data_IF_123700859353
#
_entry.id   IF_123700859353
#
_cell.length_a   1.000
_cell.length_b   1.000
_cell.length_c   1.000
_cell.angle_alpha   90.00
_cell.angle_beta   90.00
_cell.angle_gamma   90.00
#
_symmetry.space_group_name_H-M   'P 1'
#
loop_
_entity.id
_entity.type
_entity.pdbx_description
1 polymer ?
#
# COMPACT_ATOMS: atom_id res chain seq x y z
N UNK A 1 -15.45 -13.98 -30.72
CA UNK A 1 -13.56 -13.41 -30.59
C UNK A 1 -13.22 -13.05 -29.57
N UNK A 2 -12.79 -12.64 -28.19
CA UNK A 2 -12.50 -11.77 -27.12
C UNK A 2 -11.08 -11.43 -27.09
N UNK A 3 -10.17 -10.36 -26.48
CA UNK A 3 -9.44 -9.60 -26.86
C UNK A 3 -8.70 -8.87 -25.67
N UNK A 4 -7.87 -9.47 -24.51
CA UNK A 4 -7.62 -9.04 -23.52
C UNK A 4 -7.16 -7.72 -23.57
N UNK A 5 -8.07 -6.67 -23.07
CA UNK A 5 -7.23 -5.31 -23.17
C UNK A 5 -7.15 -4.85 -21.69
N UNK A 6 -5.82 -4.57 -20.68
CA UNK A 6 -5.79 -4.64 -19.45
C UNK A 6 -5.01 -3.16 -19.26
N UNK A 7 -5.11 -2.70 -18.06
CA UNK A 7 -3.93 -1.19 -17.84
C UNK A 7 -4.36 -0.08 -18.60
N UNK A 8 -5.37 0.09 -19.09
CA UNK A 8 -5.92 1.07 -20.04
C UNK A 8 -5.38 2.87 -19.15
N UNK A 9 -5.62 2.55 -18.17
CA UNK A 9 -6.18 3.59 -17.20
C UNK A 9 -4.15 3.75 -16.51
N UNK A 10 -3.40 2.93 -16.65
CA UNK A 10 -1.59 2.75 -16.27
C UNK A 10 -1.19 3.86 -17.04
N UNK A 11 -0.33 4.54 -16.62
CA UNK A 11 0.67 5.60 -17.05
C UNK A 11 1.76 5.76 -16.87
N UNK A 12 2.75 5.49 -17.48
CA UNK A 12 4.69 6.03 -17.64
C UNK A 12 4.04 7.75 -16.96
N UNK A 13 3.35 8.45 -17.67
CA UNK A 13 3.72 10.10 -17.70
C UNK A 13 3.36 9.48 -15.87
N UNK A 14 4.48 10.70 -15.22
CA UNK A 14 4.25 10.53 -13.35
C UNK A 14 4.66 12.43 -13.25
N UNK A 15 4.07 13.09 -13.01
CA UNK A 15 4.06 14.01 -12.20
C UNK A 15 5.09 14.29 -10.94
N UNK A 16 5.68 15.53 -10.89
CA UNK A 16 6.23 15.57 -9.39
C UNK A 16 5.48 15.64 -8.15
N UNK A 17 5.79 14.99 -7.36
CA UNK A 17 4.88 15.26 -6.04
C UNK A 17 5.18 16.32 -5.05
N UNK A 18 4.17 17.22 -4.56
CA UNK A 18 4.02 18.45 -3.98
C UNK A 18 5.66 18.47 -2.79
N UNK A 19 6.16 19.23 -2.83
CA UNK A 19 7.29 19.17 -2.10
C UNK A 19 7.81 18.87 -0.38
N UNK A 20 6.17 19.00 -0.03
CA UNK A 20 6.08 18.39 1.66
C UNK A 20 6.31 17.12 1.48
N UNK A 21 5.22 16.17 0.37
CA UNK A 21 5.17 14.52 0.63
C UNK A 21 6.73 14.36 0.29
N UNK A 22 7.29 15.02 -1.07
CA UNK A 22 8.82 15.10 -1.56
C UNK A 22 9.79 14.73 -0.12
N UNK A 23 9.73 15.92 0.49
CA UNK A 23 10.35 16.37 1.94
C UNK A 23 10.66 14.41 2.91
N UNK A 24 8.86 14.67 3.17
CA UNK A 24 8.77 13.46 4.53
C UNK A 24 9.18 11.94 3.34
N UNK A 25 9.32 11.62 2.26
CA UNK A 25 9.91 10.30 1.80
C UNK A 25 11.13 10.82 1.48
N UNK A 26 11.83 11.98 1.42
CA UNK A 26 13.38 11.60 1.36
C UNK A 26 14.02 11.49 2.69
N UNK A 27 13.31 12.24 4.49
CA UNK A 27 13.29 11.64 5.19
C UNK A 27 13.51 10.43 5.43
N UNK A 28 13.38 9.53 4.83
CA UNK A 28 13.21 8.09 5.04
C UNK A 28 14.71 7.29 4.98
N UNK A 29 15.47 8.57 4.04
CA UNK A 29 16.66 7.66 3.19
C UNK A 29 16.53 6.38 2.41
N UNK A 30 17.33 5.38 1.97
CA UNK A 30 17.26 4.02 1.59
C UNK A 30 15.83 3.63 2.33
N UNK A 31 15.60 3.66 3.45
CA UNK A 31 14.54 2.83 4.07
C UNK A 31 13.07 3.22 2.89
N UNK A 32 13.11 4.16 2.32
CA UNK A 32 12.19 4.56 1.57
C UNK A 32 10.76 4.67 2.15
N UNK A 33 9.53 4.77 1.16
CA UNK A 33 7.99 4.55 1.65
C UNK A 33 7.29 3.33 1.19
N UNK A 34 6.02 3.19 1.96
CA UNK A 34 5.12 2.37 1.27
C UNK A 34 3.66 3.14 1.27
N UNK A 35 3.02 3.37 0.37
CA UNK A 35 1.89 3.43 0.18
C UNK A 35 0.92 2.77 0.74
N UNK A 36 -0.25 3.29 1.34
CA UNK A 36 -0.94 2.47 2.13
C UNK A 36 -2.79 3.24 1.78
N UNK A 37 -3.89 2.71 0.65
CA UNK A 37 -4.54 2.85 0.04
C UNK A 37 -5.88 1.66 0.30
N UNK A 38 -6.71 1.51 1.10
CA UNK A 38 -7.56 0.40 0.97
C UNK A 38 -8.98 1.31 0.02
N UNK A 39 -8.82 2.05 -0.85
CA UNK A 39 -9.84 2.61 -1.74
C UNK A 39 -10.99 3.70 -1.16
N UNK A 40 -11.86 3.64 -1.74
CA UNK A 40 -12.74 5.05 -1.57
C UNK A 40 -14.20 3.94 -0.83
N UNK A 41 -14.23 3.06 -0.81
CA UNK A 41 -15.36 2.30 -0.28
C UNK A 41 -15.17 2.06 1.49
N UNK A 42 -13.47 1.87 1.78
CA UNK A 42 -13.21 1.93 2.92
C UNK A 42 -12.92 3.23 3.74
N UNK A 43 -14.02 3.55 4.69
CA UNK A 43 -14.11 4.75 5.96
C UNK A 43 -12.63 4.49 6.57
N UNK A 44 -11.58 4.72 6.69
CA UNK A 44 -10.48 5.01 7.82
C UNK A 44 -11.28 5.45 9.09
N UNK A 45 -12.36 6.55 8.95
CA UNK A 45 -13.52 6.25 9.77
C UNK A 45 -14.22 6.08 10.92
N UNK A 46 -14.31 4.99 10.46
CA UNK A 46 -15.35 4.11 10.94
C UNK A 46 -14.58 2.43 11.16
N UNK A 47 -13.05 2.22 10.54
CA UNK A 47 -12.01 1.60 11.10
C UNK A 47 -12.11 0.81 12.45
N UNK A 48 -12.28 0.58 13.28
CA UNK A 48 -12.42 0.29 14.81
C UNK A 48 -10.87 0.53 15.21
N UNK A 49 -10.77 0.72 16.54
CA UNK A 49 -9.70 2.01 16.84
C UNK A 49 -8.68 0.76 17.24
N UNK A 50 -9.09 -0.42 17.83
CA UNK A 50 -8.34 -1.63 18.26
C UNK A 50 -7.39 -2.45 16.62
N UNK A 51 -8.13 -1.89 15.92
CA UNK A 51 -7.27 -2.65 14.31
C UNK A 51 -6.37 -1.48 13.99
N UNK A 52 -6.81 -0.17 14.26
CA UNK A 52 -6.27 1.15 13.86
C UNK A 52 -4.42 1.09 14.82
N UNK A 53 -5.10 0.82 15.89
CA UNK A 53 -3.81 0.45 17.02
C UNK A 53 -2.85 -0.39 16.98
N UNK A 54 -3.36 -1.75 16.00
CA UNK A 54 -2.59 -3.07 15.64
C UNK A 54 -1.70 -2.44 14.36
N UNK A 55 -2.36 -2.04 13.56
CA UNK A 55 -1.20 -1.05 12.43
C UNK A 55 -0.20 -0.42 13.06
N UNK A 56 -0.73 0.60 13.31
CA UNK A 56 0.31 1.12 14.45
C UNK A 56 1.13 1.15 15.20
N UNK A 57 1.25 0.13 15.89
CA UNK A 57 1.95 -0.06 17.00
C UNK A 57 2.89 -1.16 15.56
N UNK A 58 2.72 -1.81 14.91
CA UNK A 58 3.42 -2.57 13.86
C UNK A 58 4.48 -1.98 13.44
N UNK A 59 3.96 -0.48 12.71
CA UNK A 59 4.93 -0.12 12.19
C UNK A 59 5.50 1.11 12.60
N UNK A 60 5.34 1.62 14.01
CA UNK A 60 5.55 2.99 14.09
C UNK A 60 7.08 3.27 14.91
N UNK A 61 7.41 1.90 14.89
CA UNK A 61 9.07 1.86 14.94
C UNK A 61 9.75 1.41 13.65
N UNK A 62 9.49 1.98 12.73
CA UNK A 62 9.89 1.54 11.49
C UNK A 62 10.32 2.67 10.72
N UNK A 63 11.89 2.50 10.33
CA UNK A 63 12.43 3.52 9.61
C UNK A 63 12.04 3.89 8.48
N UNK A 64 10.93 2.82 7.93
CA UNK A 64 9.72 3.00 6.77
C UNK A 64 9.30 4.45 6.53
N UNK A 65 8.76 5.07 5.49
CA UNK A 65 7.32 5.70 5.72
C UNK A 65 6.49 5.40 5.32
N UNK A 66 5.41 6.18 5.63
CA UNK A 66 4.00 5.26 5.13
C UNK A 66 3.30 6.42 4.69
N UNK A 67 2.91 6.68 3.82
CA UNK A 67 1.47 7.56 3.04
C UNK A 67 0.22 6.84 3.00
N UNK A 68 -0.57 7.39 3.77
CA UNK A 68 -2.15 6.43 4.30
C UNK A 68 -3.35 7.58 3.67
N UNK A 69 -3.79 7.21 2.52
CA UNK A 69 -5.09 7.65 2.57
C UNK A 69 -5.88 7.43 3.64
N UNK A 70 -6.44 8.43 3.75
CA UNK A 70 -7.19 8.84 5.13
C UNK A 70 -8.90 9.60 4.67
N UNK A 71 -10.13 9.40 4.88
CA UNK A 71 -11.42 10.08 4.68
C UNK A 71 -11.35 11.03 5.43
N UNK A 72 -11.15 11.28 6.81
CA UNK A 72 -11.14 12.16 7.54
C UNK A 72 -10.04 12.71 7.73
N UNK A 73 -10.30 13.60 9.10
CA UNK A 73 -9.10 14.39 10.16
C UNK A 73 -8.55 12.95 10.32
N UNK A 74 -7.06 12.63 10.79
CA UNK A 74 -6.21 11.51 11.12
C UNK A 74 -6.86 11.48 13.00
N UNK A 75 -6.71 10.24 13.51
CA UNK A 75 -6.38 9.92 14.83
C UNK A 75 -5.17 11.20 15.69
N UNK A 76 -5.37 11.42 16.79
CA UNK A 76 -4.05 12.40 17.70
C UNK A 76 -3.14 11.60 17.87
N UNK A 77 -2.95 10.24 18.25
CA UNK A 77 -2.07 9.51 18.16
C UNK A 77 -1.42 8.66 16.69
N UNK A 78 -1.17 9.46 16.06
CA UNK A 78 -0.76 9.16 14.20
C UNK A 78 0.66 8.72 14.62
N UNK A 79 1.30 7.83 14.65
CA UNK A 79 3.13 7.99 14.52
C UNK A 79 3.55 8.64 13.15
N UNK A 80 4.45 9.56 13.96
CA UNK A 80 5.51 10.24 13.20
C UNK A 80 5.94 9.91 12.10
N UNK A 81 6.03 8.75 11.54
CA UNK A 81 6.42 8.16 10.15
C UNK A 81 5.25 7.83 9.46
N UNK A 82 3.59 8.25 9.67
CA UNK A 82 2.82 8.18 8.67
C UNK A 82 2.73 9.92 8.30
N UNK A 83 2.15 9.77 6.93
CA UNK A 83 1.49 11.11 6.52
C UNK A 83 0.32 10.16 5.95
N UNK A 84 -0.76 11.31 6.46
CA UNK A 84 -1.95 11.03 5.86
C UNK A 84 -2.39 12.25 5.16
N UNK A 85 -3.40 12.14 3.91
CA UNK A 85 -4.02 12.86 3.07
C UNK A 85 -5.16 12.18 2.84
N UNK A 86 -6.68 12.87 2.49
CA UNK A 86 -7.76 12.88 1.68
C UNK A 86 -7.78 12.44 0.29
N UNK A 87 -6.57 12.73 -0.47
CA UNK A 87 -6.25 12.01 -1.85
C UNK A 87 -4.75 12.17 -2.19
N UNK A 88 -4.34 11.33 -2.97
CA UNK A 88 -2.94 10.86 -3.76
C UNK A 88 -3.05 11.12 -4.51
N UNK A 89 -1.74 11.63 -5.43
CA UNK A 89 -1.51 10.96 -7.02
C UNK A 89 -1.13 9.79 -6.81
N UNK A 90 -1.92 8.38 -6.98
CA UNK A 90 -1.11 6.96 -6.68
C UNK A 90 -0.34 6.73 -7.51
N UNK A 91 -0.43 7.21 -8.71
CA UNK A 91 0.53 6.47 -10.03
C UNK A 91 1.67 7.28 -9.81
N UNK A 92 1.53 8.31 -9.33
CA UNK A 92 3.04 9.40 -9.21
C UNK A 92 3.99 8.97 -8.11
N UNK A 93 3.05 8.54 -6.62
CA UNK A 93 3.28 7.36 -5.81
C UNK A 93 3.80 6.15 -6.55
N UNK A 94 3.37 5.20 -6.97
CA UNK A 94 3.67 4.05 -7.64
C UNK A 94 4.76 4.04 -8.38
N UNK A 95 4.87 5.03 -9.04
CA UNK A 95 6.12 5.40 -10.09
C UNK A 95 7.16 6.02 -9.16
N UNK A 96 7.34 6.62 -7.77
CA UNK A 96 8.75 7.26 -6.94
C UNK A 96 9.22 6.12 -6.92
N UNK A 97 11.04 5.95 -7.12
CA UNK A 97 11.89 5.22 -7.09
C UNK A 97 12.14 4.80 -5.85
N UNK A 98 11.88 5.61 -4.51
CA UNK A 98 11.66 5.12 -3.45
C UNK A 98 10.65 4.49 -2.88
N UNK A 99 9.62 3.98 -3.40
CA UNK A 99 8.66 3.02 -3.24
C UNK A 99 8.98 1.84 -2.71
N UNK A 100 9.07 1.03 -1.68
CA UNK A 100 9.02 0.05 -1.63
C UNK A 100 7.72 -0.89 -1.50
N UNK A 101 6.87 -0.78 -1.31
CA UNK A 101 5.38 -1.04 -1.73
C UNK A 101 4.34 -0.60 -1.57
N UNK A 102 2.81 -1.68 -1.82
CA UNK A 102 1.50 -0.88 -1.51
C UNK A 102 0.81 -1.74 -0.93
N UNK A 103 0.41 -1.23 0.15
CA UNK A 103 -0.55 -1.79 1.15
C UNK A 103 -2.19 -1.60 0.29
N UNK A 104 -2.84 -2.35 0.41
CA UNK A 104 -4.31 -2.73 -0.52
C UNK A 104 -5.28 -3.35 -0.22
N UNK A 105 -6.58 -2.94 -0.62
CA UNK A 105 -7.72 -4.16 -0.71
C UNK A 105 -7.49 -5.03 -1.53
N UNK A 106 -6.88 -4.55 -2.77
CA UNK A 106 -6.87 -5.54 -3.51
C UNK A 106 -8.21 -5.14 -4.35
N UNK A 107 -8.07 -3.68 -4.96
CA UNK A 107 -9.06 -3.21 -6.00
C UNK A 107 -8.46 -3.48 -7.10
N UNK A 108 -9.52 -4.15 -8.42
CA UNK A 108 -8.85 -4.53 -9.67
C UNK A 108 -7.78 -3.72 -10.08
N UNK A 109 -8.24 -2.20 -10.25
CA UNK A 109 -7.54 -1.15 -10.91
C UNK A 109 -6.15 -0.67 -10.21
N UNK A 110 -6.37 -0.63 -8.87
CA UNK A 110 -5.30 -0.28 -8.00
C UNK A 110 -4.04 -1.46 -8.37
N UNK A 111 -4.35 -2.49 -8.20
CA UNK A 111 -3.43 -3.53 -8.60
C UNK A 111 -2.72 -3.39 -9.63
N UNK A 112 -3.42 -3.31 -10.60
CA UNK A 112 -3.03 -3.16 -12.90
C UNK A 112 -2.12 -2.21 -12.34
N UNK A 113 -2.23 -1.15 -11.52
CA UNK A 113 -1.59 0.03 -11.22
C UNK A 113 -0.02 -0.37 -10.81
N UNK A 114 0.13 -1.34 -9.55
CA UNK A 114 0.83 -1.63 -8.88
C UNK A 114 2.02 -2.41 -9.84
N UNK A 115 1.49 -3.70 -10.42
CA UNK A 115 1.99 -4.00 -11.23
C UNK A 115 2.50 -3.40 -12.17
N UNK A 116 2.18 -2.83 -12.91
CA UNK A 116 2.86 -1.79 -14.24
C UNK A 116 4.23 -0.99 -13.88
N UNK A 117 3.80 -0.24 -12.08
CA UNK A 117 4.87 0.35 -11.52
C UNK A 117 5.92 -0.63 -10.91
N UNK A 118 5.94 -2.06 -10.99
CA UNK A 118 6.70 -3.57 -10.62
C UNK A 118 6.88 -3.15 -8.45
N UNK A 119 5.71 -2.70 -8.14
CA UNK A 119 5.66 -2.11 -6.83
C UNK A 119 5.50 -3.31 -6.42
N UNK A 120 5.94 -4.26 -5.37
CA UNK A 120 5.19 -5.52 -4.54
C UNK A 120 4.03 -4.89 -3.45
N UNK A 121 2.80 -5.85 -3.57
CA UNK A 121 1.74 -5.90 -2.75
C UNK A 121 1.84 -6.38 -1.52
N UNK A 122 1.03 -5.91 -0.23
CA UNK A 122 0.20 -6.54 0.95
C UNK A 122 -1.20 -6.31 0.22
N UNK A 123 -1.92 -7.50 0.62
CA UNK A 123 -2.88 -7.18 0.20
C UNK A 123 -4.21 -8.20 1.36
N UNK A 124 -4.80 -6.94 1.70
CA UNK A 124 -6.06 -7.13 3.10
C UNK A 124 -7.50 -7.14 2.25
N UNK A 125 -8.03 -8.00 1.54
CA UNK A 125 -9.05 -7.68 0.55
C UNK A 125 -10.19 -7.84 2.01
N UNK A 126 -11.46 -6.71 1.42
CA UNK A 126 -12.26 -6.69 2.57
C UNK A 126 -13.72 -7.24 1.62
N UNK A 127 -13.90 -7.08 0.54
CA UNK A 127 -15.13 -7.32 0.02
C UNK A 127 -15.39 -8.05 -1.84
N UNK A 128 -16.19 -8.53 -2.18
CA UNK A 128 -16.20 -8.97 -3.88
C UNK A 128 -15.26 -9.44 -4.32
N UNK A 129 -14.30 -9.12 -5.04
CA UNK A 129 -13.24 -9.43 -5.93
C UNK A 129 -12.18 -9.08 -5.54
N UNK A 130 -11.85 -8.51 -4.57
CA UNK A 130 -10.67 -8.37 -3.70
C UNK A 130 -10.07 -10.03 -3.05
N UNK A 131 -10.84 -10.91 -3.01
CA UNK A 131 -9.83 -11.79 -1.75
C UNK A 131 -9.43 -13.24 -3.41
N UNK A 132 -9.86 -12.64 -4.66
CA UNK A 132 -9.44 -13.18 -5.79
C UNK A 132 -8.29 -12.66 -6.28
N UNK A 133 -8.36 -11.17 -6.32
CA UNK A 133 -6.80 -10.55 -6.36
C UNK A 133 -5.66 -10.82 -5.70
N UNK A 134 -6.37 -10.76 -4.03
CA UNK A 134 -5.13 -11.05 -3.12
C UNK A 134 -4.65 -12.55 -3.47
N UNK A 135 -5.14 -13.89 -3.98
CA UNK A 135 -4.99 -14.83 -3.95
C UNK A 135 -4.13 -14.97 -5.21
N UNK A 136 -4.74 -14.17 -6.26
CA UNK A 136 -3.79 -13.75 -7.84
C UNK A 136 -2.60 -13.42 -7.46
N UNK A 137 -2.64 -12.62 -6.42
CA UNK A 137 -1.18 -11.73 -6.11
C UNK A 137 -0.23 -12.69 -5.63
N UNK A 138 -0.70 -13.23 -4.50
CA UNK A 138 0.35 -14.39 -3.71
C UNK A 138 0.68 -15.31 -4.53
N UNK A 139 -0.15 -16.22 -5.41
CA UNK A 139 0.06 -17.08 -6.45
C UNK A 139 1.12 -16.56 -7.44
N UNK A 140 0.99 -15.56 -7.72
CA UNK A 140 1.93 -15.05 -8.79
C UNK A 140 3.61 -14.32 -8.22
N UNK A 141 3.75 -14.69 -6.41
CA UNK A 141 4.19 -14.39 -5.81
C UNK A 141 4.51 -13.32 -6.07
N UNK A 142 3.90 -11.92 -6.44
CA UNK A 142 4.21 -10.68 -6.36
C UNK A 142 3.74 -9.45 -5.23
N UNK A 143 2.92 -10.58 -4.34
CA UNK A 143 2.28 -9.67 -3.35
C UNK A 143 1.85 -10.72 -2.05
N UNK A 144 1.93 -10.53 -0.67
CA UNK A 144 1.61 -11.65 0.80
C UNK A 144 -0.03 -10.92 0.78
N UNK A 145 -1.22 -11.91 1.15
CA UNK A 145 -2.18 -11.97 1.23
C UNK A 145 -2.21 -12.00 2.94
N UNK A 146 -2.67 -11.00 3.57
CA UNK A 146 -3.61 -11.00 4.55
C UNK A 146 -4.98 -11.31 4.58
N UNK A 147 -5.83 -12.27 5.54
CA UNK A 147 -6.83 -12.11 5.87
C UNK A 147 -7.60 -10.79 7.06
N UNK A 148 -8.15 -10.00 7.34
CA UNK A 148 -8.50 -9.82 8.02
C UNK A 148 -9.04 -10.05 9.35
N UNK A 149 -9.26 -11.33 9.53
CA UNK A 149 -10.22 -12.16 10.47
C UNK A 149 -8.72 -12.61 11.58
N UNK A 150 -7.99 -13.01 10.77
CA UNK A 150 -6.66 -13.45 11.86
C UNK A 150 -5.59 -12.42 11.93
N UNK A 151 -5.75 -11.12 11.39
CA UNK A 151 -4.78 -10.16 11.50
C UNK A 151 -4.41 -9.85 13.02
N UNK A 152 -2.98 -9.92 12.98
CA UNK A 152 -1.88 -9.84 14.01
C UNK A 152 -1.12 -8.84 14.22
N UNK A 153 -0.40 -8.11 14.93
CA UNK A 153 0.16 -6.86 15.24
C UNK A 153 1.40 -7.80 14.07
N UNK A 154 2.27 -8.71 14.67
CA UNK A 154 3.14 -9.54 14.09
C UNK A 154 3.14 -9.90 12.82
N UNK A 155 1.49 -10.77 12.38
CA UNK A 155 2.14 -10.78 10.82
C UNK A 155 1.88 -10.06 9.99
N UNK A 156 1.29 -8.59 10.39
CA UNK A 156 1.04 -7.73 9.66
C UNK A 156 2.59 -6.49 9.65
N UNK A 157 3.20 -7.21 10.57
CA UNK A 157 4.64 -6.60 11.04
C UNK A 157 5.45 -7.06 9.89
N UNK A 158 5.65 -8.56 9.71
CA UNK A 158 6.45 -9.16 9.14
C UNK A 158 6.12 -9.03 7.83
N UNK A 159 4.79 -8.73 7.62
CA UNK A 159 4.48 -8.69 5.58
C UNK A 159 5.37 -7.49 5.68
N UNK A 160 4.79 -6.35 6.13
CA UNK A 160 5.22 -5.16 5.89
C UNK A 160 7.09 -5.19 5.80
N UNK A 161 7.78 -5.68 6.62
CA UNK A 161 9.07 -6.58 6.77
C UNK A 161 9.42 -7.24 5.24
N UNK A 162 8.60 -8.29 5.00
CA UNK A 162 9.22 -8.86 4.04
C UNK A 162 8.64 -8.77 2.75
N UNK A 163 7.68 -7.29 2.70
CA UNK A 163 8.00 -6.50 1.48
C UNK A 163 8.93 -5.14 1.18
N UNK A 164 9.73 -4.81 2.16
CA UNK A 164 10.95 -3.82 2.36
C UNK A 164 11.98 -4.60 2.07
N UNK A 165 12.31 -5.69 2.71
CA UNK A 165 13.73 -6.84 1.97
C UNK A 165 13.22 -7.77 1.09
N UNK A 166 12.46 -8.61 1.20
CA UNK A 166 12.69 -9.65 0.06
C UNK A 166 12.54 -8.64 -1.22
N UNK A 167 13.63 -8.94 -2.03
CA UNK A 167 13.94 -8.87 -3.46
C UNK A 167 13.54 -9.45 -4.34
N UNK A 168 13.23 -10.78 -3.74
CA UNK A 168 12.46 -11.76 -4.51
C UNK A 168 11.42 -11.77 -5.40
N UNK A 169 10.73 -11.01 -4.06
CA UNK A 169 8.76 -10.52 -4.66
C UNK A 169 8.91 -9.45 -5.98
N UNK A 170 9.99 -8.74 -5.75
CA UNK A 170 10.12 -7.33 -6.79
C UNK A 170 10.73 -7.88 -7.93
N UNK A 171 11.27 -8.93 -7.67
CA UNK A 171 11.68 -9.94 -9.38
C UNK A 171 10.84 -10.42 -10.02
N UNK A 172 9.70 -10.99 -8.94
CA UNK A 172 8.43 -11.34 -10.02
C UNK A 172 7.73 -10.46 -10.29
N UNK A 173 7.82 -9.14 -10.53
CA UNK A 173 6.97 -8.32 -10.78
C UNK A 173 7.12 -7.64 -12.13
#
# INVERSE_FOLDING_TARGET
>A
MVVPVGGMHCTDEHKALPKEMEAFIEGAGDAGFIFVSFGSMVKMSMVPESLLQLFFNAIKDMKTRFIWRWDSNPPANLPKNILTGKWFPQQDLLAHPKIKGFISHGGLMSSQQAIFHAVPLVVLPVVYDQPYNAFRAKHHGIGIHLELSELTEENFREAVIRIVEDKSIKEKM
#
